data_IF_458395095735
#
_entry.id   IF_458395095735
#
_cell.length_a   1.000
_cell.length_b   1.000
_cell.length_c   1.000
_cell.angle_alpha   90.00
_cell.angle_beta   90.00
_cell.angle_gamma   90.00
#
_symmetry.space_group_name_H-M   'P 1'
#
loop_
_entity.id
_entity.type
_entity.pdbx_description
1 polymer ?
#
# COMPACT_ATOMS: atom_id res chain seq x y z
N UNK A 1 -8.00 25.65 -14.24
CA UNK A 1 -7.39 25.01 -12.79
C UNK A 1 -6.33 24.44 -13.30
N UNK A 2 -5.29 24.76 -12.18
CA UNK A 2 -3.48 24.47 -11.97
C UNK A 2 -4.35 22.75 -11.78
N UNK A 3 -3.66 21.85 -12.68
CA UNK A 3 -3.68 20.35 -12.21
C UNK A 3 -2.86 20.34 -10.85
N UNK A 4 -3.39 19.36 -10.39
CA UNK A 4 -2.85 18.88 -8.77
C UNK A 4 -1.64 19.12 -8.54
N UNK A 5 -0.62 19.53 -8.29
CA UNK A 5 0.68 19.32 -7.97
C UNK A 5 0.91 18.26 -7.03
N UNK A 6 1.50 16.58 -8.20
CA UNK A 6 1.96 15.50 -7.27
C UNK A 6 3.00 15.94 -6.24
N UNK A 7 3.51 14.73 -5.30
CA UNK A 7 4.34 14.77 -4.44
C UNK A 7 5.27 14.47 -5.15
N UNK A 8 5.68 13.44 -5.72
CA UNK A 8 6.70 13.19 -6.13
C UNK A 8 7.30 14.64 -7.38
N UNK A 9 6.39 15.40 -8.20
CA UNK A 9 6.98 16.36 -8.65
C UNK A 9 6.92 17.37 -8.01
N UNK A 10 7.08 17.61 -6.78
CA UNK A 10 7.09 18.60 -5.71
C UNK A 10 8.28 18.79 -5.31
N UNK A 11 9.27 20.01 -5.72
CA UNK A 11 10.39 20.37 -5.15
C UNK A 11 10.38 20.39 -3.43
N UNK A 12 11.46 19.83 -2.26
CA UNK A 12 11.47 19.90 -1.05
C UNK A 12 11.13 21.04 -0.87
N UNK A 13 11.76 22.02 -1.28
CA UNK A 13 11.64 23.68 -0.72
C UNK A 13 10.15 24.03 -0.91
N UNK A 14 9.32 23.00 -1.65
CA UNK A 14 7.75 23.83 -1.71
C UNK A 14 7.15 22.01 -1.17
N UNK A 15 7.39 21.74 -0.19
CA UNK A 15 7.14 20.58 0.56
C UNK A 15 5.84 21.20 1.60
N UNK A 16 6.41 22.17 2.31
CA UNK A 16 5.57 23.07 3.52
C UNK A 16 4.31 23.36 2.50
N UNK A 17 4.78 24.24 1.55
CA UNK A 17 3.31 25.03 1.13
C UNK A 17 2.42 23.77 0.30
N UNK A 18 2.75 22.37 -0.17
CA UNK A 18 2.30 21.55 -0.97
C UNK A 18 1.50 20.89 0.39
N UNK A 19 2.26 20.64 1.68
CA UNK A 19 0.62 20.27 2.73
C UNK A 19 0.16 21.06 3.41
N UNK A 20 -0.24 22.16 3.06
CA UNK A 20 -0.86 23.25 3.80
C UNK A 20 -1.72 23.61 2.68
N UNK A 21 -1.65 23.57 1.44
CA UNK A 21 -2.65 23.58 -0.18
C UNK A 21 -3.38 22.90 -0.32
N UNK A 22 -2.65 21.44 -0.38
CA UNK A 22 -2.91 19.94 -0.80
C UNK A 22 -3.30 18.99 0.18
N UNK A 23 -2.84 19.23 1.14
CA UNK A 23 -2.92 18.01 2.35
C UNK A 23 -4.33 18.50 3.38
N UNK A 24 -3.93 19.39 3.65
CA UNK A 24 -5.22 20.25 5.18
C UNK A 24 -6.17 20.25 4.18
N UNK A 25 -7.29 19.26 4.82
CA UNK A 25 -8.79 19.34 4.93
C UNK A 25 -9.32 20.91 5.07
N UNK A 26 -10.51 21.55 4.41
CA UNK A 26 -10.62 23.00 4.55
C UNK A 26 -11.32 22.90 5.20
N UNK A 27 -11.85 24.09 6.02
CA UNK A 27 -12.41 24.43 7.26
C UNK A 27 -13.77 23.98 7.10
N UNK A 28 -14.44 23.92 6.79
CA UNK A 28 -15.87 23.83 6.35
C UNK A 28 -15.82 22.19 6.57
N UNK A 29 -15.33 21.33 5.77
CA UNK A 29 -15.40 19.77 5.61
C UNK A 29 -14.95 19.16 6.99
N UNK A 30 -13.87 19.71 8.06
CA UNK A 30 -13.22 19.69 9.28
C UNK A 30 -14.90 20.33 9.75
N UNK A 31 -15.97 21.09 9.86
CA UNK A 31 -16.82 21.65 11.00
C UNK A 31 -17.98 20.51 10.64
N UNK A 32 -18.33 19.78 9.15
CA UNK A 32 -18.94 19.05 9.07
C UNK A 32 -18.83 17.64 9.72
N UNK A 33 -17.90 17.60 9.87
CA UNK A 33 -17.25 15.92 10.40
C UNK A 33 -17.01 15.96 11.84
N UNK A 34 -16.57 17.31 12.20
CA UNK A 34 -16.67 17.29 13.67
C UNK A 34 -18.68 17.84 14.01
N UNK A 35 -19.91 17.88 12.97
CA UNK A 35 -20.57 17.70 13.58
C UNK A 35 -21.09 16.19 13.53
N UNK A 36 -21.18 15.80 12.83
CA UNK A 36 -21.20 13.81 12.54
C UNK A 36 -20.47 13.40 13.94
N UNK A 37 -19.91 13.76 14.31
CA UNK A 37 -19.06 12.96 15.64
C UNK A 37 -19.48 13.35 16.91
N UNK A 38 -20.14 14.98 17.05
CA UNK A 38 -20.45 15.39 17.78
C UNK A 38 -22.60 14.65 18.02
N UNK A 39 -23.18 14.30 16.95
CA UNK A 39 -24.30 13.87 16.74
C UNK A 39 -24.08 12.44 17.20
N UNK A 40 -22.87 11.79 16.51
CA UNK A 40 -22.76 10.22 17.16
C UNK A 40 -22.49 9.99 18.38
N UNK A 41 -21.67 11.21 19.33
CA UNK A 41 -21.40 11.24 20.70
C UNK A 41 -22.53 11.36 21.93
N UNK A 42 -23.36 12.51 20.86
CA UNK A 42 -24.69 12.64 21.88
C UNK A 42 -25.39 11.88 22.07
N UNK A 43 -25.44 10.71 20.93
CA UNK A 43 -26.68 10.04 20.70
C UNK A 43 -26.40 8.68 21.26
N UNK A 44 -25.29 7.76 21.30
CA UNK A 44 -24.27 7.14 22.27
C UNK A 44 -24.50 7.73 23.64
N UNK A 45 -24.77 8.83 23.91
CA UNK A 45 -24.42 9.22 25.94
C UNK A 45 -25.69 9.27 26.13
N UNK A 46 -26.92 10.18 24.90
CA UNK A 46 -28.20 10.31 25.72
C UNK A 46 -29.15 9.65 25.20
N UNK A 47 -29.36 8.82 23.79
CA UNK A 47 -30.23 8.13 22.80
C UNK A 47 -30.03 6.70 23.35
N UNK A 48 -29.08 6.07 23.07
CA UNK A 48 -28.61 4.53 23.02
C UNK A 48 -28.50 4.30 24.21
N UNK A 49 -27.76 4.86 24.98
CA UNK A 49 -27.40 4.35 26.73
C UNK A 49 -27.63 5.27 27.44
N UNK A 50 -29.12 5.26 27.81
CA UNK A 50 -29.70 6.10 28.74
C UNK A 50 -29.78 5.38 30.23
N UNK A 51 -29.50 5.58 31.14
CA UNK A 51 -29.36 5.22 32.55
C UNK A 51 -31.16 5.29 33.25
N UNK A 52 -31.83 4.51 32.19
CA UNK A 52 -33.76 4.48 32.61
C UNK A 52 -34.06 4.13 33.90
N UNK A 53 -33.32 2.92 34.87
CA UNK A 53 -33.65 2.45 35.95
C UNK A 53 -32.56 1.98 37.08
N UNK A 54 -33.02 2.19 38.30
CA UNK A 54 -32.50 1.58 39.45
C UNK A 54 -31.84 0.32 39.27
N UNK A 55 -32.40 -0.78 38.44
CA UNK A 55 -32.40 -2.05 38.90
C UNK A 55 -31.97 -3.15 37.77
N UNK A 56 -31.95 -2.40 36.81
CA UNK A 56 -31.16 -3.09 35.76
C UNK A 56 -29.51 -2.72 36.14
N UNK A 57 -28.19 -3.61 35.56
CA UNK A 57 -26.75 -3.38 35.65
C UNK A 57 -26.67 -2.93 34.23
N UNK A 58 -27.43 -1.40 33.87
CA UNK A 58 -26.87 -0.91 32.22
C UNK A 58 -26.40 -0.70 32.62
N UNK A 59 -25.76 -0.77 31.10
CA UNK A 59 -24.41 -0.32 30.31
C UNK A 59 -24.26 1.05 30.10
N UNK A 60 -23.59 1.94 30.29
CA UNK A 60 -23.74 3.27 29.88
C UNK A 60 -22.82 4.02 29.29
N UNK A 61 -22.39 4.87 28.60
CA UNK A 61 -21.21 5.27 27.99
C UNK A 61 -20.54 5.89 28.91
N UNK A 62 -19.25 6.33 29.70
CA UNK A 62 -18.70 7.09 30.57
C UNK A 62 -17.93 8.04 29.76
N UNK A 63 -17.28 7.68 28.51
CA UNK A 63 -16.72 9.10 27.64
C UNK A 63 -16.70 8.26 25.78
N UNK A 64 -16.58 9.36 25.38
CA UNK A 64 -16.29 8.50 23.97
C UNK A 64 -14.58 9.61 23.67
N UNK A 65 -13.89 9.02 22.59
CA UNK A 65 -12.90 10.23 22.46
C UNK A 65 -12.83 9.92 20.94
N UNK A 66 -12.45 10.92 20.37
CA UNK A 66 -11.96 11.00 18.82
C UNK A 66 -10.52 10.63 18.71
N UNK A 67 -9.79 9.57 18.07
CA UNK A 67 -8.30 9.03 17.99
C UNK A 67 -8.01 8.67 16.05
N UNK A 68 -7.25 8.25 15.79
CA UNK A 68 -6.76 8.24 14.40
C UNK A 68 -6.47 9.54 14.16
N UNK A 69 -6.56 9.85 12.91
CA UNK A 69 -5.83 10.91 12.36
C UNK A 69 -6.82 12.18 12.88
N UNK A 70 -8.84 11.96 13.04
CA UNK A 70 -8.52 13.29 13.53
C UNK A 70 -8.30 13.55 15.20
N UNK A 71 -7.93 12.74 16.06
CA UNK A 71 -8.22 12.66 16.96
C UNK A 71 -6.85 13.28 17.53
N UNK A 72 -5.52 12.77 16.71
CA UNK A 72 -4.14 13.82 16.43
C UNK A 72 -3.79 14.74 15.51
N UNK A 73 -4.98 15.04 14.98
CA UNK A 73 -4.83 16.54 14.21
C UNK A 73 -4.13 16.28 12.92
N UNK A 74 -3.88 14.86 12.66
CA UNK A 74 -3.25 14.63 11.51
C UNK A 74 -4.14 14.70 10.08
N UNK A 75 -5.56 14.59 9.96
CA UNK A 75 -5.88 14.18 8.91
C UNK A 75 -6.26 14.63 7.68
N UNK A 76 -6.11 14.01 6.72
CA UNK A 76 -6.04 14.64 5.33
C UNK A 76 -7.67 15.36 4.71
N UNK A 77 -6.97 15.98 3.43
CA UNK A 77 -8.39 16.48 3.47
C UNK A 77 -9.81 15.89 2.38
N UNK A 78 -8.98 14.59 2.22
CA UNK A 78 -9.95 13.94 1.55
C UNK A 78 -10.24 12.90 2.35
N UNK A 79 -10.06 12.87 3.51
CA UNK A 79 -10.58 11.65 4.83
C UNK A 79 -11.88 11.72 5.12
N UNK A 80 -12.37 10.42 4.89
CA UNK A 80 -14.12 10.45 5.21
C UNK A 80 -14.38 9.24 6.09
N UNK A 81 -13.02 8.56 6.68
CA UNK A 81 -13.06 8.29 8.11
C UNK A 81 -12.85 8.40 9.04
N UNK A 82 -13.64 8.02 10.47
CA UNK A 82 -13.20 8.76 11.22
C UNK A 82 -13.69 7.62 12.79
N UNK A 83 -12.53 7.58 13.75
CA UNK A 83 -12.43 6.49 14.29
C UNK A 83 -12.54 7.26 15.82
N UNK A 84 -13.32 6.47 16.46
CA UNK A 84 -13.90 6.65 17.97
C UNK A 84 -13.78 5.49 19.06
N UNK A 85 -13.61 5.69 20.23
CA UNK A 85 -13.09 4.75 21.29
C UNK A 85 -14.08 5.10 22.05
N UNK A 86 -15.09 4.20 22.82
CA UNK A 86 -15.90 4.17 23.48
C UNK A 86 -15.83 3.62 24.56
N UNK A 87 -15.99 4.04 26.21
CA UNK A 87 -15.13 4.16 27.42
C UNK A 87 -17.01 3.46 27.77
N UNK A 88 -16.85 2.60 28.62
CA UNK A 88 -18.01 1.56 28.77
C UNK A 88 -18.31 1.33 30.22
N UNK A 89 -18.90 1.54 31.05
CA UNK A 89 -18.93 1.10 32.46
C UNK A 89 -19.14 -0.31 32.64
N UNK A 90 -19.56 -1.29 31.89
CA UNK A 90 -19.62 -2.35 32.15
C UNK A 90 -18.12 -3.14 32.25
N UNK A 91 -16.94 -2.90 31.85
CA UNK A 91 -15.66 -3.06 32.02
C UNK A 91 -14.74 -2.65 32.63
N UNK A 92 -14.46 -3.28 33.97
CA UNK A 92 -13.66 -2.66 35.25
C UNK A 92 -12.00 -3.55 35.04
N UNK A 93 -12.27 -4.01 34.30
CA UNK A 93 -10.77 -4.86 33.65
C UNK A 93 -10.63 -5.15 32.23
N UNK A 94 -9.44 -5.40 31.99
CA UNK A 94 -8.83 -6.16 30.86
C UNK A 94 -10.16 -7.24 30.53
N UNK A 95 -9.67 -8.20 31.98
CA UNK A 95 -9.72 -9.64 31.49
C UNK A 95 -11.82 -9.80 31.24
N UNK A 96 -12.46 -8.46 31.99
CA UNK A 96 -14.18 -8.08 31.57
C UNK A 96 -13.74 -7.96 30.21
N UNK A 97 -13.32 -6.61 29.91
CA UNK A 97 -13.32 -6.41 28.57
C UNK A 97 -13.38 -7.60 27.20
N UNK A 98 -11.83 -8.27 27.65
CA UNK A 98 -11.85 -9.23 26.96
C UNK A 98 -13.04 -10.53 27.02
N UNK A 99 -13.43 -10.88 27.85
CA UNK A 99 -15.18 -11.80 28.13
C UNK A 99 -16.34 -11.17 27.40
N UNK A 100 -16.39 -10.15 27.16
CA UNK A 100 -17.89 -9.22 27.09
C UNK A 100 -17.68 -8.65 25.59
N UNK A 101 -16.80 -8.56 25.27
CA UNK A 101 -16.31 -7.68 24.17
C UNK A 101 -17.51 -7.79 22.94
N UNK A 102 -17.19 -8.69 22.41
CA UNK A 102 -18.52 -9.66 20.81
C UNK A 102 -20.04 -8.79 21.66
N UNK A 103 -20.25 -9.15 22.92
CA UNK A 103 -21.60 -8.87 23.19
C UNK A 103 -21.84 -7.34 23.62
N UNK A 104 -20.65 -6.82 23.90
CA UNK A 104 -20.87 -5.08 23.46
C UNK A 104 -21.21 -4.55 22.69
N UNK A 105 -20.13 -5.03 21.16
CA UNK A 105 -20.19 -4.71 19.55
C UNK A 105 -21.75 -5.05 19.59
N UNK A 106 -22.45 -6.55 19.85
CA UNK A 106 -23.70 -6.73 19.70
C UNK A 106 -24.53 -5.61 19.86
N UNK A 107 -24.34 -5.39 21.39
CA UNK A 107 -25.59 -4.27 22.05
C UNK A 107 -24.85 -2.64 21.20
N UNK A 108 -24.08 -2.10 21.34
CA UNK A 108 -24.15 -1.26 20.35
C UNK A 108 -24.72 -1.18 18.69
N UNK A 109 -24.34 -2.12 17.96
CA UNK A 109 -24.49 -2.53 17.04
C UNK A 109 -26.40 -2.58 17.10
N UNK A 110 -27.25 -3.10 17.76
CA UNK A 110 -28.30 -2.94 17.84
C UNK A 110 -29.33 -1.86 18.52
N UNK A 111 -28.40 -1.28 19.40
CA UNK A 111 -28.74 0.19 20.02
C UNK A 111 -28.71 1.54 18.75
N UNK A 112 -28.07 0.90 17.58
CA UNK A 112 -27.20 2.52 16.64
C UNK A 112 -28.45 1.95 15.44
N UNK A 113 -28.88 0.81 15.44
CA UNK A 113 -29.74 0.41 14.18
C UNK A 113 -31.20 0.73 14.22
N UNK A 114 -31.99 1.30 15.72
CA UNK A 114 -32.72 2.38 16.22
C UNK A 114 -32.94 3.59 16.25
N UNK A 115 -31.77 4.14 16.35
CA UNK A 115 -30.84 5.41 16.79
C UNK A 115 -31.65 6.74 15.28
N UNK A 116 -32.55 7.43 16.06
CA UNK A 116 -33.20 7.85 15.24
C UNK A 116 -32.40 9.50 14.81
N UNK A 117 -31.69 9.87 15.49
CA UNK A 117 -30.77 10.80 15.06
C UNK A 117 -29.71 10.25 14.01
N UNK A 118 -28.98 9.23 14.48
CA UNK A 118 -28.49 8.34 13.08
C UNK A 118 -29.28 8.03 11.61
N UNK A 119 -30.22 7.86 11.99
CA UNK A 119 -31.01 7.11 10.50
C UNK A 119 -31.58 8.92 10.48
N UNK A 120 -31.49 10.04 11.15
CA UNK A 120 -32.02 11.13 10.41
C UNK A 120 -30.23 11.75 9.43
N UNK A 121 -29.08 11.32 9.97
CA UNK A 121 -28.41 11.39 9.37
C UNK A 121 -27.95 9.99 8.20
N UNK A 122 -28.70 9.69 7.68
CA UNK A 122 -28.86 8.48 6.61
C UNK A 122 -27.40 7.38 7.14
N UNK A 123 -28.33 6.76 8.18
CA UNK A 123 -27.23 5.67 8.26
C UNK A 123 -27.08 4.54 7.54
N UNK A 124 -26.06 3.93 7.50
CA UNK A 124 -25.98 2.60 5.87
C UNK A 124 -24.91 1.86 6.42
N UNK A 125 -24.80 1.11 6.06
CA UNK A 125 -23.73 -0.12 6.17
C UNK A 125 -23.51 -0.32 7.61
N UNK A 126 -24.55 -0.29 7.93
CA UNK A 126 -23.82 -1.24 9.88
C UNK A 126 -23.62 -2.38 9.90
N UNK A 127 -22.38 -2.99 10.34
CA UNK A 127 -21.73 -3.69 10.42
C UNK A 127 -20.84 -3.87 11.39
N UNK A 128 -20.40 -5.21 11.94
CA UNK A 128 -19.64 -5.80 12.75
C UNK A 128 -18.49 -6.07 11.85
N UNK A 129 -17.24 -5.44 12.19
CA UNK A 129 -16.23 -5.60 11.85
C UNK A 129 -15.10 -6.54 11.96
N UNK A 130 -14.91 -7.47 11.93
CA UNK A 130 -14.09 -8.64 12.17
C UNK A 130 -12.46 -8.31 11.80
N UNK A 131 -11.40 -8.21 12.40
CA UNK A 131 -10.07 -7.61 12.05
C UNK A 131 -8.87 -7.93 13.35
N UNK A 132 -7.80 -7.92 12.79
CA UNK A 132 -6.80 -7.93 13.88
C UNK A 132 -6.97 -5.76 14.04
N UNK A 133 -6.07 -5.43 15.19
CA UNK A 133 -6.32 -5.91 16.45
C UNK A 133 -7.48 -6.18 16.94
N UNK A 134 -8.56 -5.29 16.65
CA UNK A 134 -9.37 -6.35 17.53
C UNK A 134 -11.24 -5.61 16.60
N UNK A 135 -12.14 -6.23 17.07
CA UNK A 135 -13.70 -6.44 16.39
C UNK A 135 -13.54 -4.68 16.80
N UNK A 136 -14.74 -4.06 15.88
CA UNK A 136 -15.27 -3.21 15.64
C UNK A 136 -16.83 -3.04 15.11
N UNK A 137 -17.66 -2.06 15.51
CA UNK A 137 -18.65 -1.54 15.10
C UNK A 137 -18.50 -0.49 14.06
N UNK A 138 -19.09 -0.81 12.80
CA UNK A 138 -18.47 0.14 11.81
C UNK A 138 -19.89 0.73 10.68
N UNK A 139 -20.22 1.86 10.36
CA UNK A 139 -21.11 2.69 9.67
C UNK A 139 -21.49 3.74 8.58
N UNK A 140 -21.46 4.10 8.01
CA UNK A 140 -21.50 5.65 7.06
C UNK A 140 -22.72 6.31 7.40
N UNK A 141 -22.39 7.21 7.58
CA UNK A 141 -23.38 8.33 7.95
C UNK A 141 -23.10 9.81 6.84
N UNK A 142 -24.21 10.64 6.95
CA UNK A 142 -24.16 11.79 5.58
C UNK A 142 -23.66 13.20 6.22
N UNK A 143 -22.82 13.95 5.92
CA UNK A 143 -22.90 15.09 6.26
C UNK A 143 -24.17 15.58 5.93
N UNK A 144 -24.62 16.92 6.81
CA UNK A 144 -25.93 17.56 6.39
C UNK A 144 -25.60 18.37 5.19
N UNK A 145 -24.94 19.23 5.12
CA UNK A 145 -24.71 20.13 4.11
C UNK A 145 -24.13 19.85 2.74
N UNK A 146 -23.44 19.03 2.81
CA UNK A 146 -22.55 18.64 1.48
C UNK A 146 -23.48 17.26 0.95
N UNK A 147 -23.88 16.04 2.01
CA UNK A 147 -24.43 14.87 1.52
C UNK A 147 -23.27 14.13 1.54
N UNK A 148 -21.88 14.58 2.00
CA UNK A 148 -20.94 13.45 1.80
C UNK A 148 -20.88 12.30 2.68
N UNK A 149 -20.03 11.06 2.46
CA UNK A 149 -20.70 10.09 3.05
C UNK A 149 -18.94 10.43 3.84
N UNK A 150 -19.66 9.77 5.72
CA UNK A 150 -18.38 9.61 6.24
C UNK A 150 -18.65 8.22 7.23
N UNK A 151 -17.33 7.33 6.74
CA UNK A 151 -17.36 5.87 7.49
C UNK A 151 -17.38 6.46 9.21
N UNK A 152 -18.21 5.85 10.42
CA UNK A 152 -17.43 5.97 11.44
C UNK A 152 -17.20 4.57 12.02
N UNK A 153 -16.21 4.44 12.79
CA UNK A 153 -16.03 3.23 13.31
C UNK A 153 -15.72 3.53 14.94
N UNK A 154 -16.49 2.73 15.60
CA UNK A 154 -16.88 2.58 16.82
C UNK A 154 -16.14 1.04 17.60
N UNK A 155 -15.14 1.67 19.01
CA UNK A 155 -14.44 0.81 19.58
C UNK A 155 -14.66 0.66 21.01
N UNK A 156 -15.43 -0.14 21.82
CA UNK A 156 -15.79 -0.08 23.27
C UNK A 156 -13.97 -0.87 23.39
N UNK A 157 -14.07 0.12 24.76
CA UNK A 157 -13.04 -0.17 25.52
C UNK A 157 -13.12 0.05 26.76
N UNK A 158 -12.33 -0.63 27.86
CA UNK A 158 -11.73 -0.25 28.84
C UNK A 158 -11.25 0.87 29.64
N UNK A 159 -11.98 1.82 30.71
CA UNK A 159 -11.67 3.13 31.07
C UNK A 159 -10.12 2.95 31.71
N UNK A 160 -9.44 2.13 31.14
CA UNK A 160 -7.92 1.70 32.26
C UNK A 160 -7.26 2.53 33.12
N UNK A 161 -7.09 4.16 32.42
CA UNK A 161 -6.50 5.04 32.86
C UNK A 161 -7.45 6.18 33.83
N UNK A 162 -8.64 6.27 33.97
CA UNK A 162 -9.48 6.48 34.80
C UNK A 162 -9.26 7.32 36.00
N UNK A 163 -8.56 6.30 36.66
CA UNK A 163 -8.22 5.96 38.01
C UNK A 163 -6.66 6.90 38.38
N UNK A 164 -6.37 6.94 36.92
CA UNK A 164 -4.73 7.43 36.92
C UNK A 164 -4.40 8.75 36.48
N UNK A 165 -6.03 9.57 35.77
CA UNK A 165 -5.96 10.92 35.20
C UNK A 165 -4.70 12.56 35.70
N UNK A 166 -4.30 12.26 37.14
CA UNK A 166 -3.47 13.35 37.57
C UNK A 166 -2.17 12.41 37.35
N UNK A 167 -1.58 11.54 37.23
CA UNK A 167 -0.15 10.85 37.11
C UNK A 167 0.18 10.77 35.78
N UNK A 168 1.12 11.65 35.29
CA UNK A 168 1.80 11.73 34.29
C UNK A 168 2.18 10.46 33.42
N UNK A 169 2.28 8.90 34.32
CA UNK A 169 1.85 8.18 33.38
C UNK A 169 1.38 6.84 34.15
N UNK A 170 0.49 5.87 33.38
CA UNK A 170 0.04 5.34 34.34
C UNK A 170 1.04 4.01 34.92
N UNK A 171 0.51 3.45 36.33
CA UNK A 171 1.59 2.22 37.10
C UNK A 171 1.67 1.19 36.09
N UNK A 172 3.08 0.82 36.91
CA UNK A 172 3.55 -0.91 35.98
C UNK A 172 2.41 -1.99 36.01
N UNK A 173 1.41 -1.67 37.31
CA UNK A 173 0.52 -2.71 37.06
C UNK A 173 -0.66 -3.26 36.45
N UNK A 174 -0.86 -1.84 35.52
CA UNK A 174 -1.54 -1.26 34.53
C UNK A 174 -0.99 -2.06 33.14
N UNK A 175 -0.04 -2.43 33.01
CA UNK A 175 0.78 -3.23 31.93
C UNK A 175 0.76 -4.45 32.33
N UNK A 176 0.86 -5.05 33.83
CA UNK A 176 0.85 -6.11 34.04
C UNK A 176 -0.35 -6.71 33.50
N UNK A 177 -1.69 -6.15 33.96
CA UNK A 177 -2.93 -6.77 34.15
C UNK A 177 -3.26 -6.62 32.82
N UNK A 178 -2.53 -5.69 32.08
CA UNK A 178 -2.80 -5.39 30.55
C UNK A 178 -2.58 -7.13 29.70
N UNK A 179 -1.18 -6.93 30.03
CA UNK A 179 -0.35 -8.62 29.68
C UNK A 179 -1.01 -9.56 29.66
N UNK A 180 -1.12 -9.97 31.29
CA UNK A 180 -1.91 -11.49 31.88
C UNK A 180 -3.60 -11.37 31.02
N UNK A 181 -4.60 -9.93 30.34
CA UNK A 181 -5.68 -10.52 29.59
C UNK A 181 -5.35 -10.32 28.17
N UNK A 182 -3.95 -10.02 27.80
CA UNK A 182 -3.89 -9.54 26.30
C UNK A 182 -3.66 -11.45 25.88
N UNK A 183 -4.08 -12.17 24.83
CA UNK A 183 -4.04 -13.05 23.90
C UNK A 183 -3.81 -12.67 22.24
N UNK A 184 -4.11 -11.76 21.93
CA UNK A 184 -3.64 -10.79 20.50
C UNK A 184 -2.74 -9.38 20.54
N UNK A 185 -1.69 -9.17 20.18
CA UNK A 185 -0.95 -8.24 20.66
C UNK A 185 -2.12 -6.36 19.95
N UNK A 186 -2.17 -5.86 20.43
CA UNK A 186 -2.81 -4.93 20.42
C UNK A 186 -4.30 -4.48 20.69
N UNK A 187 -5.16 -5.40 21.39
CA UNK A 187 -6.25 -5.83 21.74
C UNK A 187 -6.85 -4.73 22.45
N UNK A 188 -5.93 -4.43 23.26
CA UNK A 188 -6.24 -3.57 24.23
C UNK A 188 -6.14 -1.59 23.82
N UNK A 189 -5.39 -1.27 22.97
CA UNK A 189 -4.38 -0.41 22.18
C UNK A 189 -4.87 0.52 22.35
N UNK A 190 -6.55 0.76 22.19
CA UNK A 190 -7.86 1.52 22.41
C UNK A 190 -7.75 2.24 23.71
N UNK A 191 -7.80 1.31 25.04
CA UNK A 191 -7.39 1.82 26.24
C UNK A 191 -6.40 3.13 26.55
N UNK A 192 -5.54 2.76 25.84
CA UNK A 192 -4.65 4.09 25.68
C UNK A 192 -4.30 4.80 24.89
N UNK A 193 -5.70 4.84 23.98
CA UNK A 193 -5.72 6.12 23.35
C UNK A 193 -5.78 7.83 23.55
N UNK A 194 -6.15 7.96 24.80
CA UNK A 194 -6.28 9.51 25.49
C UNK A 194 -4.40 9.60 25.79
N UNK A 195 -3.88 8.84 26.36
CA UNK A 195 -2.16 8.95 26.03
C UNK A 195 -2.07 9.36 25.17
N UNK A 196 -1.94 8.26 23.68
CA UNK A 196 -1.42 8.82 22.39
C UNK A 196 -1.82 9.94 21.65
N UNK A 197 -2.94 10.41 22.13
CA UNK A 197 -3.83 11.93 21.51
C UNK A 197 -2.94 12.53 22.51
N UNK A 198 -2.76 12.99 23.78
CA UNK A 198 -2.10 14.05 24.63
C UNK A 198 -0.75 14.03 24.24
N UNK A 199 -0.05 12.94 23.36
CA UNK A 199 1.09 13.09 23.00
C UNK A 199 1.46 13.35 21.94
N UNK A 200 0.80 13.09 20.87
CA UNK A 200 0.27 13.61 19.60
C UNK A 200 -0.04 15.17 19.84
N UNK A 201 -0.53 15.57 21.08
CA UNK A 201 -1.74 17.24 20.81
C UNK A 201 -0.01 17.80 20.94
N UNK A 202 1.00 17.52 21.71
CA UNK A 202 2.20 18.42 22.51
C UNK A 202 3.05 18.41 21.46
N UNK A 203 2.69 17.72 20.11
CA UNK A 203 3.82 17.86 19.26
C UNK A 203 4.06 18.92 18.42
N UNK A 204 5.08 19.36 17.80
CA UNK A 204 5.49 20.54 17.05
C UNK A 204 4.79 20.61 15.80
N UNK A 205 4.08 21.29 15.03
CA UNK A 205 2.94 21.68 14.08
C UNK A 205 3.95 21.05 12.73
N UNK A 206 5.20 21.22 12.59
CA UNK A 206 6.12 20.76 11.83
C UNK A 206 5.99 19.70 11.32
N UNK A 207 5.97 18.58 12.80
CA UNK A 207 5.74 17.06 13.00
C UNK A 207 4.55 16.16 12.50
N UNK A 208 3.69 17.38 12.81
CA UNK A 208 1.94 16.88 12.31
C UNK A 208 1.74 16.91 10.81
N UNK A 209 2.68 18.30 10.08
CA UNK A 209 2.98 17.83 8.83
C UNK A 209 3.47 17.45 8.06
N UNK A 210 4.55 16.72 8.63
CA UNK A 210 5.42 15.73 8.53
C UNK A 210 4.63 13.97 7.86
N UNK A 211 3.57 13.74 9.07
CA UNK A 211 2.94 12.77 9.23
C UNK A 211 1.87 12.76 8.24
N UNK A 212 1.14 14.02 7.74
CA UNK A 212 0.66 13.82 6.88
C UNK A 212 0.77 13.82 5.29
N UNK A 213 2.64 14.46 5.55
CA UNK A 213 3.24 13.98 4.01
C UNK A 213 3.19 12.26 3.58
N UNK A 214 3.36 12.04 5.17
CA UNK A 214 4.20 10.48 5.09
C UNK A 214 2.68 9.61 4.51
N UNK A 215 1.78 9.97 5.50
CA UNK A 215 0.67 9.36 4.86
C UNK A 215 0.49 9.45 3.88
N UNK A 216 0.07 10.43 2.95
CA UNK A 216 -0.66 11.02 1.85
C UNK A 216 0.55 10.09 0.99
N UNK A 217 1.88 10.42 1.08
CA UNK A 217 2.66 9.61 0.59
C UNK A 217 2.28 7.61 0.11
N UNK A 218 2.42 7.47 1.46
CA UNK A 218 1.77 5.73 1.69
C UNK A 218 0.37 5.61 0.96
N UNK A 219 -0.37 6.49 1.32
CA UNK A 219 -1.85 6.31 0.68
C UNK A 219 -2.04 6.52 -1.15
N UNK A 220 -0.75 7.14 -1.86
CA UNK A 220 -0.65 7.00 -2.99
C UNK A 220 0.44 5.79 -3.60
N UNK A 221 1.28 5.72 -2.87
CA UNK A 221 2.04 4.69 -2.97
C UNK A 221 1.55 2.83 -3.00
N UNK A 222 0.12 3.18 -2.18
CA UNK A 222 -0.16 1.51 -1.72
C UNK A 222 -1.64 1.76 -3.33
N UNK A 223 -1.94 2.78 -4.11
CA UNK A 223 -2.89 2.74 -5.10
C UNK A 223 -2.41 1.64 -6.56
N UNK A 224 -3.27 0.93 -6.54
CA UNK A 224 -3.17 0.10 -7.61
C UNK A 224 -2.77 1.28 -9.17
N UNK A 225 -1.83 0.54 -10.06
CA UNK A 225 -1.06 1.09 -10.93
C UNK A 225 -1.39 0.00 -12.09
N UNK A 226 -1.43 0.58 -13.31
CA UNK A 226 -1.62 0.22 -14.34
C UNK A 226 -0.65 -0.65 -14.95
N UNK A 227 -0.04 -2.11 -15.14
CA UNK A 227 1.05 -2.60 -15.69
C UNK A 227 0.87 -2.79 -16.89
N UNK A 228 1.48 -2.78 -17.82
CA UNK A 228 1.26 -3.07 -19.24
C UNK A 228 2.22 -4.08 -19.79
N UNK A 229 2.12 -5.32 -19.88
CA UNK A 229 3.08 -6.26 -20.22
C UNK A 229 2.97 -6.40 -21.73
N UNK A 230 3.94 -6.03 -22.05
CA UNK A 230 4.20 -6.54 -23.32
C UNK A 230 5.46 -8.28 -23.73
N UNK A 231 4.74 -8.56 -24.53
CA UNK A 231 5.34 -9.64 -25.25
C UNK A 231 5.47 -9.61 -26.59
N UNK A 232 6.80 -9.93 -26.86
CA UNK A 232 6.99 -9.80 -28.53
C UNK A 232 6.38 -11.48 -29.43
N UNK A 233 5.32 -10.22 -30.36
CA UNK A 233 4.44 -10.90 -31.20
C UNK A 233 2.83 -11.29 -30.35
N UNK A 234 2.93 -10.71 -29.41
CA UNK A 234 1.40 -10.89 -28.73
C UNK A 234 0.86 -9.61 -28.70
N UNK A 235 -0.34 -9.73 -28.25
CA UNK A 235 -0.96 -8.56 -27.86
C UNK A 235 -0.35 -8.00 -26.60
N UNK A 236 -0.31 -6.34 -26.27
CA UNK A 236 0.04 -5.80 -24.75
C UNK A 236 -1.36 -6.74 -23.81
N UNK A 237 -0.94 -7.12 -22.84
CA UNK A 237 -1.91 -7.01 -21.61
C UNK A 237 -2.00 -6.01 -21.04
N UNK A 238 -2.73 -5.56 -20.14
CA UNK A 238 -2.84 -4.66 -19.20
C UNK A 238 -3.56 -5.26 -18.02
N UNK A 239 -2.80 -4.38 -16.87
CA UNK A 239 -3.47 -5.32 -15.43
C UNK A 239 -3.26 -4.63 -14.58
N UNK A 240 -4.47 -4.19 -13.51
CA UNK A 240 -4.33 -3.83 -12.24
C UNK A 240 -4.05 -3.85 -11.03
N UNK A 241 -2.11 -3.24 -10.90
CA UNK A 241 -1.40 -4.25 -9.49
C UNK A 241 -1.02 -3.00 -8.67
N UNK A 242 -0.88 -3.68 -7.22
CA UNK A 242 -0.76 -2.96 -5.90
C UNK A 242 0.75 -3.10 -6.35
N UNK A 243 1.84 -1.71 -5.82
CA UNK A 243 2.71 -1.90 -5.90
C UNK A 243 3.93 -2.64 -5.46
N UNK A 244 2.50 -2.87 -4.35
CA UNK A 244 3.38 -3.79 -3.13
C UNK A 244 2.80 -4.93 -3.00
N UNK A 245 2.48 -5.56 -4.07
CA UNK A 245 2.03 -7.11 -4.87
C UNK A 245 2.80 -7.67 -4.84
N UNK A 246 3.25 -9.33 -4.45
CA UNK A 246 4.70 -10.19 -4.65
C UNK A 246 4.96 -10.08 -5.96
N UNK A 247 6.04 -9.43 -6.96
CA UNK A 247 6.25 -10.36 -8.54
C UNK A 247 5.72 -11.14 -8.53
N UNK A 248 6.50 -12.31 -7.97
CA UNK A 248 5.41 -13.99 -7.76
C UNK A 248 4.25 -14.44 -8.36
N UNK A 249 3.69 -13.10 -7.66
CA UNK A 249 1.62 -13.13 -7.80
C UNK A 249 1.03 -12.79 -9.09
N UNK A 250 2.04 -11.59 -9.21
CA UNK A 250 1.87 -11.16 -10.62
C UNK A 250 1.95 -12.18 -11.65
N UNK A 251 3.13 -12.87 -12.03
CA UNK A 251 3.41 -13.66 -12.53
C UNK A 251 1.83 -14.84 -12.65
N UNK A 252 1.47 -15.43 -11.90
CA UNK A 252 1.18 -16.57 -11.59
C UNK A 252 -0.38 -15.74 -11.99
N UNK A 253 -1.09 -14.22 -12.28
CA UNK A 253 -1.90 -14.04 -12.69
C UNK A 253 -1.90 -13.57 -14.14
N UNK A 254 -0.62 -13.09 -14.64
CA UNK A 254 -0.11 -13.27 -16.03
C UNK A 254 -0.26 -14.41 -16.80
N UNK A 255 0.08 -15.51 -15.73
CA UNK A 255 0.15 -17.46 -16.50
C UNK A 255 -1.00 -17.77 -16.60
N UNK A 256 -1.76 -17.28 -15.83
CA UNK A 256 -3.69 -17.74 -15.98
C UNK A 256 -4.20 -16.87 -16.75
N UNK A 257 -4.25 -15.49 -16.97
CA UNK A 257 -4.38 -15.08 -18.16
C UNK A 257 -4.15 -15.63 -19.44
N UNK A 258 -2.59 -15.76 -19.57
CA UNK A 258 -2.07 -16.45 -21.02
C UNK A 258 -2.27 -17.69 -21.10
N UNK A 259 -2.73 -18.31 -20.53
CA UNK A 259 -2.65 -19.98 -19.95
C UNK A 259 -1.85 -20.83 -20.55
N UNK A 260 -0.25 -19.75 -19.56
CA UNK A 260 1.11 -20.49 -20.26
C UNK A 260 1.41 -21.34 -19.25
N UNK A 261 2.29 -22.23 -19.60
CA UNK A 261 3.26 -23.15 -18.42
C UNK A 261 4.41 -22.97 -18.74
N UNK A 262 4.72 -21.71 -19.46
CA UNK A 262 6.40 -21.56 -19.48
C UNK A 262 6.86 -20.67 -17.77
N UNK A 263 8.03 -20.64 -17.86
CA UNK A 263 8.79 -19.85 -17.04
C UNK A 263 8.74 -18.50 -17.30
N UNK A 264 7.96 -17.56 -16.61
CA UNK A 264 7.91 -16.36 -17.07
C UNK A 264 9.06 -15.17 -16.04
N UNK A 265 9.58 -14.70 -17.18
CA UNK A 265 10.78 -13.30 -16.74
C UNK A 265 10.02 -12.36 -17.07
N UNK A 266 9.82 -11.62 -16.25
CA UNK A 266 9.67 -10.23 -16.10
C UNK A 266 10.79 -9.02 -15.92
N UNK A 267 10.68 -8.18 -16.50
CA UNK A 267 11.64 -7.03 -16.47
C UNK A 267 11.29 -5.82 -17.06
N UNK A 268 11.79 -4.69 -16.19
CA UNK A 268 11.46 -3.24 -17.31
C UNK A 268 12.91 -2.54 -17.33
N UNK A 269 12.47 -0.93 -18.11
CA UNK A 269 13.92 -0.32 -18.75
C UNK A 269 13.42 0.94 -18.02
N UNK A 270 14.97 1.06 -17.07
CA UNK A 270 15.06 2.18 -16.70
C UNK A 270 15.19 3.48 -17.56
N UNK A 271 14.88 4.53 -16.97
CA UNK A 271 15.26 6.16 -18.00
C UNK A 271 16.56 5.69 -17.75
N UNK A 272 17.69 5.19 -17.70
CA UNK A 272 18.98 5.23 -18.10
C UNK A 272 19.37 4.16 -19.21
N UNK A 273 18.03 3.72 -19.48
CA UNK A 273 17.94 2.43 -20.62
C UNK A 273 18.50 1.07 -20.78
N UNK A 274 19.09 1.29 -19.26
CA UNK A 274 19.47 -0.21 -18.66
C UNK A 274 18.36 -0.86 -18.35
N UNK A 275 18.19 -2.14 -18.18
CA UNK A 275 16.93 -3.42 -18.16
C UNK A 275 17.20 -4.04 -16.85
N UNK A 276 16.19 -4.57 -15.91
CA UNK A 276 16.32 -4.47 -14.92
C UNK A 276 15.06 -5.82 -14.65
N UNK A 277 15.84 -7.15 -14.46
CA UNK A 277 15.01 -8.26 -13.88
C UNK A 277 14.15 -8.16 -12.34
N UNK A 278 13.04 -8.37 -12.70
CA UNK A 278 11.87 -8.07 -11.71
C UNK A 278 11.81 -9.96 -10.93
N UNK A 279 12.49 -9.84 -9.56
CA UNK A 279 12.47 -11.20 -9.00
C UNK A 279 11.00 -10.98 -8.18
N UNK A 280 11.24 -12.28 -8.33
CA UNK A 280 9.50 -13.04 -7.83
C UNK A 280 9.58 -12.83 -6.22
N UNK A 281 10.43 -12.46 -5.80
CA UNK A 281 10.29 -12.29 -4.04
C UNK A 281 10.70 -10.75 -3.70
N UNK A 282 10.29 -9.82 -4.48
CA UNK A 282 10.28 -8.32 -4.77
C UNK A 282 9.01 -7.96 -4.82
N UNK A 283 9.21 -6.53 -4.31
CA UNK A 283 7.54 -6.17 -4.99
C UNK A 283 8.13 -4.97 -6.55
N UNK A 284 7.42 -4.66 -6.79
CA UNK A 284 7.16 -3.31 -7.91
C UNK A 284 7.91 -2.19 -7.19
N UNK A 285 7.34 -1.76 -6.21
CA UNK A 285 7.66 -0.41 -5.38
C UNK A 285 9.03 -1.09 -4.93
N UNK A 286 10.24 -1.77 -4.44
CA UNK A 286 11.56 -2.04 -4.37
C UNK A 286 12.01 -1.56 -5.62
N UNK A 287 11.85 -1.70 -6.55
CA UNK A 287 12.40 -1.00 -8.03
C UNK A 287 11.57 0.18 -8.13
N UNK A 288 11.29 1.26 -7.05
CA UNK A 288 10.53 2.47 -7.14
C UNK A 288 9.30 2.37 -8.07
N UNK A 289 8.74 1.78 -8.88
CA UNK A 289 7.78 1.50 -9.68
C UNK A 289 6.14 2.00 -8.66
N UNK A 290 5.80 3.05 -9.08
CA UNK A 290 4.42 3.53 -8.23
C UNK A 290 3.61 4.12 -9.14
N UNK A 291 4.07 4.23 -10.61
CA UNK A 291 2.80 5.20 -11.40
C UNK A 291 2.89 3.64 -12.56
N UNK A 292 1.99 3.92 -13.63
CA UNK A 292 1.54 3.09 -15.11
C UNK A 292 2.96 2.95 -15.44
N UNK A 293 3.37 1.80 -15.81
CA UNK A 293 4.33 1.28 -16.56
C UNK A 293 4.18 0.13 -17.54
N UNK A 294 5.80 0.35 -17.97
CA UNK A 294 5.28 -1.02 -19.11
C UNK A 294 6.88 -1.72 -18.11
N UNK A 295 6.28 -3.34 -18.68
CA UNK A 295 7.38 -4.42 -18.10
C UNK A 295 7.15 -5.39 -19.26
N UNK A 296 8.31 -5.74 -19.68
CA UNK A 296 8.41 -6.78 -20.92
C UNK A 296 8.91 -8.20 -19.99
N UNK A 297 7.77 -8.95 -21.18
CA UNK A 297 7.33 -10.69 -20.81
C UNK A 297 8.36 -11.21 -21.62
N UNK A 298 9.18 -11.96 -20.79
CA UNK A 298 9.94 -13.44 -22.20
C UNK A 298 9.81 -14.63 -21.27
N UNK A 299 9.03 -15.30 -22.11
CA UNK A 299 8.76 -16.60 -21.68
C UNK A 299 10.31 -17.35 -21.81
N UNK A 300 10.45 -18.56 -20.87
CA UNK A 300 11.78 -19.13 -20.85
C UNK A 300 11.18 -20.79 -20.13
N UNK A 301 12.32 -21.61 -21.61
CA UNK A 301 11.76 -23.27 -21.63
C UNK A 301 12.93 -23.66 -21.06
N UNK A 302 13.18 -24.26 -19.68
CA UNK A 302 14.57 -24.84 -18.95
C UNK A 302 15.25 -25.87 -19.90
N UNK A 303 16.37 -25.81 -20.63
CA UNK A 303 17.19 -25.16 -20.01
C UNK A 303 17.93 -23.86 -20.06
N UNK A 304 16.98 -22.82 -20.94
CA UNK A 304 17.02 -21.58 -21.53
C UNK A 304 17.25 -20.29 -20.63
N UNK A 305 18.11 -19.54 -20.65
CA UNK A 305 18.71 -18.14 -19.56
C UNK A 305 18.26 -17.13 -20.57
N UNK A 306 18.03 -16.07 -19.60
CA UNK A 306 17.82 -14.83 -20.26
C UNK A 306 18.83 -13.77 -20.22
N UNK A 307 19.30 -13.20 -21.61
CA UNK A 307 20.20 -12.49 -21.59
C UNK A 307 19.63 -11.14 -21.74
N UNK A 308 20.44 -9.72 -21.41
CA UNK A 308 19.92 -8.84 -22.22
C UNK A 308 20.83 -7.99 -23.26
N UNK A 309 20.14 -7.54 -24.39
CA UNK A 309 21.13 -6.47 -25.28
C UNK A 309 20.72 -5.23 -25.47
N UNK A 310 21.81 -4.83 -25.02
CA UNK A 310 21.60 -3.08 -24.95
C UNK A 310 22.50 -2.45 -26.74
N UNK A 311 21.19 -2.35 -26.87
CA UNK A 311 21.48 -1.47 -28.82
C UNK A 311 22.37 -0.15 -28.79
N UNK A 312 22.72 0.54 -29.68
CA UNK A 312 23.63 1.41 -29.92
C UNK A 312 22.47 2.52 -29.47
N UNK A 313 20.94 2.46 -29.60
CA UNK A 313 20.33 3.44 -29.15
C UNK A 313 20.52 3.47 -27.38
N UNK A 314 20.92 2.91 -26.60
CA UNK A 314 20.67 3.14 -25.27
C UNK A 314 20.06 1.99 -24.92
N UNK A 315 18.64 1.24 -26.09
CA UNK A 315 17.36 0.50 -25.10
C UNK A 315 18.09 -1.14 -25.16
N UNK A 316 17.43 -1.42 -23.92
CA UNK A 316 17.80 -3.02 -23.92
C UNK A 316 16.68 -3.50 -24.06
N UNK A 317 16.82 -4.98 -24.83
CA UNK A 317 15.59 -6.52 -25.38
C UNK A 317 16.41 -7.30 -24.46
N UNK A 318 14.95 -8.07 -24.00
CA UNK A 318 15.42 -9.35 -23.77
C UNK A 318 15.69 -10.43 -24.38
N UNK A 319 16.28 -11.61 -24.50
CA UNK A 319 15.87 -12.84 -25.59
C UNK A 319 16.37 -14.20 -24.32
N UNK A 320 15.58 -15.12 -25.00
CA UNK A 320 15.71 -16.51 -24.10
C UNK A 320 16.95 -17.11 -24.89
N UNK A 321 18.10 -17.83 -24.51
CA UNK A 321 18.90 -18.39 -25.20
C UNK A 321 19.37 -19.55 -24.39
N UNK A 322 19.62 -20.71 -25.15
CA UNK A 322 19.78 -21.87 -24.38
C UNK A 322 21.46 -21.95 -24.58
N UNK A 323 21.97 -21.98 -23.35
CA UNK A 323 23.51 -22.48 -23.36
C UNK A 323 24.51 -23.08 -24.04
N UNK A 324 23.56 -23.67 -25.03
CA UNK A 324 24.73 -24.89 -25.92
C UNK A 324 24.75 -24.44 -27.49
N UNK A 325 23.68 -23.28 -27.62
CA UNK A 325 23.77 -22.62 -29.02
C UNK A 325 24.68 -21.38 -29.13
N UNK A 326 25.09 -21.23 -29.92
CA UNK A 326 26.20 -20.29 -30.52
C UNK A 326 25.71 -18.71 -30.92
N UNK A 327 26.89 -18.45 -30.46
CA UNK A 327 26.69 -16.49 -30.43
C UNK A 327 26.05 -16.22 -31.60
N UNK A 328 26.21 -16.54 -33.07
CA UNK A 328 25.66 -16.58 -34.04
C UNK A 328 24.04 -17.09 -34.10
N UNK A 329 23.50 -18.04 -33.78
CA UNK A 329 21.66 -18.35 -32.68
C UNK A 329 21.13 -16.80 -32.57
N UNK A 330 22.11 -16.20 -31.26
CA UNK A 330 21.30 -15.28 -30.67
C UNK A 330 21.47 -13.48 -31.76
N UNK A 331 22.77 -13.42 -32.61
CA UNK A 331 22.58 -12.46 -33.79
C UNK A 331 21.62 -12.77 -34.18
N UNK A 332 20.64 -14.06 -34.66
CA UNK A 332 19.85 -14.43 -35.61
C UNK A 332 18.55 -14.04 -35.07
N UNK A 333 18.65 -13.81 -33.61
CA UNK A 333 17.70 -13.32 -32.93
C UNK A 333 17.44 -11.89 -32.61
N UNK A 334 18.62 -11.37 -32.51
CA UNK A 334 18.41 -9.67 -32.62
C UNK A 334 17.95 -9.11 -33.90
N UNK A 335 18.63 -10.29 -35.22
CA UNK A 335 18.46 -9.43 -36.33
C UNK A 335 16.57 -9.40 -36.71
N UNK A 336 15.58 -10.79 -35.97
CA UNK A 336 14.38 -10.69 -36.49
C UNK A 336 13.59 -9.54 -35.61
N UNK A 337 14.60 -9.24 -34.44
CA UNK A 337 13.57 -8.08 -33.28
C UNK A 337 14.02 -6.89 -33.74
N UNK A 338 15.33 -6.61 -34.41
CA UNK A 338 15.88 -5.34 -34.34
C UNK A 338 16.30 -4.45 -35.70
N UNK A 339 16.25 -5.33 -36.80
CA UNK A 339 16.04 -5.30 -38.10
C UNK A 339 17.59 -4.81 -38.54
N UNK A 340 18.60 -5.21 -37.38
CA UNK A 340 20.12 -5.35 -37.81
C UNK A 340 20.63 -6.54 -38.52
N UNK A 341 21.32 -6.59 -39.73
CA UNK A 341 21.57 -7.95 -39.99
C UNK A 341 22.64 -8.11 -38.89
N UNK A 342 22.72 -9.79 -39.29
CA UNK A 342 24.07 -10.10 -38.35
C UNK A 342 25.04 -10.51 -38.32
N UNK A 343 25.62 -9.86 -39.95
CA UNK A 343 26.87 -9.75 -40.22
C UNK A 343 27.49 -8.10 -39.62
N UNK A 344 26.52 -7.15 -39.63
CA UNK A 344 26.74 -6.14 -39.45
C UNK A 344 26.75 -5.23 -37.34
N UNK A 345 26.30 -6.70 -37.25
CA UNK A 345 26.31 -7.18 -35.18
C UNK A 345 27.19 -7.12 -34.46
N UNK A 346 28.18 -6.52 -33.63
CA UNK A 346 29.09 -6.90 -33.27
C UNK A 346 28.44 -6.84 -31.66
N UNK A 347 28.67 -8.02 -31.01
CA UNK A 347 28.37 -8.38 -29.27
C UNK A 347 29.85 -8.34 -28.83
N UNK A 348 29.55 -7.57 -27.51
CA UNK A 348 30.56 -7.59 -26.33
C UNK A 348 29.85 -7.56 -25.13
N UNK A 349 30.91 -8.55 -24.20
CA UNK A 349 30.17 -8.47 -23.10
C UNK A 349 31.65 -8.50 -22.42
N UNK A 350 31.63 -7.82 -20.55
CA UNK A 350 32.98 -7.30 -19.99
C UNK A 350 33.86 -7.39 -20.52
N UNK A 351 34.23 -6.05 -22.08
CA UNK A 351 35.11 -5.27 -22.65
C UNK A 351 35.81 -6.86 -23.73
N UNK A 352 35.38 -7.57 -23.75
CA UNK A 352 35.38 -9.05 -24.53
C UNK A 352 34.60 -9.12 -26.16
N UNK A 353 34.83 -9.16 -27.23
CA UNK A 353 34.11 -9.10 -28.00
C UNK A 353 33.93 -10.64 -28.60
N UNK A 354 32.47 -10.45 -28.73
CA UNK A 354 32.28 -12.48 -29.18
C UNK A 354 32.10 -13.01 -30.45
N UNK A 355 32.50 -14.01 -30.37
CA UNK A 355 32.93 -15.18 -32.08
C UNK A 355 31.62 -15.23 -32.26
N UNK A 356 31.04 -15.55 -33.34
CA UNK A 356 30.08 -16.22 -34.02
C UNK A 356 29.80 -17.59 -33.52
N UNK A 357 31.12 -18.42 -33.19
CA UNK A 357 31.09 -19.88 -33.41
C UNK A 357 31.61 -20.04 -31.49
N UNK A 358 31.48 -19.19 -31.13
CA UNK A 358 31.60 -19.53 -29.41
C UNK A 358 30.45 -19.89 -29.00
N UNK A 359 29.99 -20.81 -28.20
CA UNK A 359 29.09 -21.28 -27.51
C UNK A 359 28.69 -20.32 -26.11
N UNK A 360 27.34 -19.96 -26.02
CA UNK A 360 26.93 -18.89 -25.31
C UNK A 360 27.35 -19.75 -23.48
N UNK A 361 27.50 -20.86 -23.10
CA UNK A 361 27.88 -21.50 -22.17
C UNK A 361 29.04 -21.61 -22.14
N UNK A 362 30.30 -21.07 -22.82
CA UNK A 362 31.62 -20.86 -22.83
C UNK A 362 31.94 -19.27 -22.65
N UNK A 363 30.84 -18.78 -22.84
CA UNK A 363 31.17 -17.10 -22.80
C UNK A 363 31.22 -16.72 -21.48
N UNK A 364 30.89 -17.51 -20.41
CA UNK A 364 30.74 -17.23 -18.99
C UNK A 364 29.63 -16.41 -18.35
N UNK A 365 28.51 -16.19 -19.22
CA UNK A 365 27.37 -15.64 -18.78
C UNK A 365 26.44 -16.41 -18.08
N UNK A 366 26.05 -15.48 -16.93
CA UNK A 366 24.86 -15.60 -16.18
C UNK A 366 23.50 -15.18 -16.35
N UNK A 367 22.80 -15.90 -15.75
CA UNK A 367 21.38 -15.37 -16.33
C UNK A 367 21.41 -14.11 -15.85
N UNK A 368 20.14 -13.64 -16.84
CA UNK A 368 19.93 -11.63 -16.96
C UNK A 368 21.58 -11.10 -16.85
N UNK A 369 22.60 -11.54 -17.61
CA UNK A 369 23.67 -10.57 -17.95
C UNK A 369 23.07 -9.45 -19.51
N UNK A 370 23.85 -8.31 -19.09
CA UNK A 370 23.69 -7.71 -20.08
C UNK A 370 24.55 -7.64 -21.54
N UNK A 371 25.04 -7.88 -22.59
CA UNK A 371 25.69 -7.71 -23.77
C UNK A 371 25.18 -6.28 -24.47
N UNK A 372 26.86 -5.88 -24.99
CA UNK A 372 26.48 -4.64 -25.73
C UNK A 372 26.60 -5.00 -27.15
N UNK A 373 26.03 -4.31 -27.97
CA UNK A 373 25.40 -4.49 -29.55
C UNK A 373 25.75 -2.89 -29.86
N UNK A 374 26.84 -3.41 -31.17
CA UNK A 374 27.52 -2.33 -31.65
C UNK A 374 27.28 -2.39 -33.08
N UNK A 375 27.26 -1.84 -33.87
CA UNK A 375 27.10 -1.94 -35.61
C UNK A 375 28.90 -2.32 -36.08
N UNK A 376 29.80 -2.95 -36.59
CA UNK A 376 30.42 -3.78 -37.17
C UNK A 376 31.15 -2.27 -37.68
N UNK A 377 32.38 -1.83 -37.35
CA UNK A 377 32.91 -0.47 -38.64
C UNK A 377 32.94 -1.30 -39.82
N UNK A 378 33.04 -0.50 -41.33
CA UNK A 378 33.00 -0.60 -42.09
C UNK A 378 34.53 -1.18 -42.50
N UNK A 379 35.33 -2.60 -42.38
CA UNK A 379 36.63 -2.55 -42.72
C UNK A 379 37.43 -3.40 -42.16
N UNK A 380 36.76 -4.57 -40.72
CA UNK A 380 37.05 -5.28 -40.19
C UNK A 380 36.74 -6.49 -41.00
N UNK A 381 37.68 -7.15 -41.94
CA UNK A 381 37.15 -8.28 -42.70
C UNK A 381 37.67 -9.53 -41.83
N UNK A 382 37.06 -10.31 -40.84
CA UNK A 382 37.44 -11.46 -40.42
C UNK A 382 38.37 -12.24 -41.37
N UNK A 383 39.93 -12.66 -40.52
CA UNK A 383 40.56 -13.29 -41.13
C UNK A 383 40.01 -14.62 -40.66
N UNK A 384 39.08 -15.69 -41.27
CA UNK A 384 39.57 -16.93 -41.20
C UNK A 384 40.70 -18.22 -40.68
N UNK A 385 41.17 -18.55 -39.73
CA UNK A 385 41.91 -19.91 -39.92
C UNK A 385 41.63 -20.59 -40.26
N UNK A 386 42.52 -20.57 -41.40
CA UNK A 386 43.00 -22.15 -42.47
C UNK A 386 42.84 -23.12 -41.44
#
# INVERSE_FOLDING_TARGET
MALPQELFDTPAYKLTTFVQQCLHPSREWKEEVLEVVRTVEYSLRKKCFQRKSRLDKEVWVQKVIKVGSLGNGTMLGNTTEVELVVFLSCFRSFQEEAKHHQRILNLIYEKLLYCQDLLALQLQDLRLVQGAPCEVVSFTVQTRETGEPITVTLVPAFGALELYLHKPQPPPEVYVSLIKACNVPGNFSPSFSELQKNFIKHRPAKLKSLLRLVKHWYLESARDIQVTVEQCGYPDLTLTVNPYKLIKEIKEEIQETLGSSAVLRLSFQEPSGERQLLRSRDYLASYGIFSNTRICLLETVPPEIQLFVKNPSGWSHSYAVDPNSLILDLKQQIEEKEELFREEQQLEFQGQVLQDWWRLGICGFQDSDTLILSKKKAGEAQFLPR
#
